data_IF_332303142753
#
_entry.id   IF_332303142753
#
_cell.length_a   1.000
_cell.length_b   1.000
_cell.length_c   1.000
_cell.angle_alpha   90.00
_cell.angle_beta   90.00
_cell.angle_gamma   90.00
#
_symmetry.space_group_name_H-M   'P 1'
#
loop_
_entity.id
_entity.type
_entity.pdbx_description
1 polymer ?
#
# COMPACT_ATOMS: atom_id res chain seq x y z
N UNK A 1 1.82 -1.11 11.21
CA UNK A 1 1.02 -0.06 10.95
C UNK A 1 -0.51 -0.97 11.70
N UNK A 2 -1.54 0.27 12.05
CA UNK A 2 -3.27 -0.08 12.54
C UNK A 2 -3.87 0.22 11.24
N UNK A 3 -4.81 -0.69 10.71
CA UNK A 3 -5.62 -0.44 9.62
C UNK A 3 -7.36 -0.59 10.12
N UNK A 4 -8.17 -0.20 9.66
CA UNK A 4 -9.27 -0.87 9.72
C UNK A 4 -9.83 -2.29 9.09
N UNK A 5 -10.53 -2.74 9.46
CA UNK A 5 -10.66 -4.51 9.80
C UNK A 5 -10.84 -4.38 7.58
N UNK A 6 -11.44 -3.75 7.26
CA UNK A 6 -12.08 -3.73 5.64
C UNK A 6 -10.40 -3.25 4.46
N UNK A 7 -9.64 -2.36 5.47
CA UNK A 7 -8.51 -2.04 5.29
C UNK A 7 -7.46 -3.28 5.19
N UNK A 8 -7.27 -3.09 6.86
CA UNK A 8 -6.74 -4.92 6.78
C UNK A 8 -6.56 -5.24 5.28
N UNK A 9 -7.88 -6.38 5.59
CA UNK A 9 -8.20 -7.20 4.49
C UNK A 9 -7.88 -7.03 3.04
N UNK A 10 -8.11 -5.72 2.69
CA UNK A 10 -7.27 -5.77 1.46
C UNK A 10 -5.80 -5.55 1.40
N UNK A 11 -5.22 -4.97 2.44
CA UNK A 11 -3.82 -4.75 2.36
C UNK A 11 -3.50 -6.29 2.29
N UNK A 12 -3.32 -6.68 3.11
CA UNK A 12 -2.87 -8.18 3.49
C UNK A 12 -3.26 -9.47 1.62
N UNK A 13 -4.35 -8.80 1.38
CA UNK A 13 -4.42 -9.83 0.08
C UNK A 13 -3.44 -9.22 -1.00
N UNK A 14 -3.40 -7.67 -1.00
CA UNK A 14 -1.85 -7.38 -1.72
C UNK A 14 -0.97 -7.70 -1.68
N UNK A 15 -0.55 -7.08 -0.22
CA UNK A 15 1.16 -7.60 0.43
C UNK A 15 1.61 -9.14 0.73
N UNK A 16 0.92 -10.27 0.62
CA UNK A 16 1.07 -11.26 0.62
C UNK A 16 1.15 -11.86 -0.15
N UNK A 17 0.61 -11.17 -1.63
CA UNK A 17 1.20 -12.44 -2.24
C UNK A 17 2.91 -12.13 -3.24
N UNK A 18 3.14 -13.48 -3.27
CA UNK A 18 4.63 -13.08 -3.22
C UNK A 18 5.25 -12.23 -5.02
N UNK A 19 4.55 -11.34 -5.55
CA UNK A 19 4.43 -11.17 -6.82
C UNK A 19 4.01 -9.34 -6.27
N UNK A 20 4.39 -9.77 -4.88
CA UNK A 20 3.39 -7.87 -4.98
C UNK A 20 3.90 -6.72 -5.19
N UNK A 21 5.31 -6.63 -5.33
CA UNK A 21 6.36 -6.00 -5.82
C UNK A 21 5.98 -5.82 -7.37
N UNK A 22 5.65 -6.55 -8.31
CA UNK A 22 5.71 -7.09 -9.62
C UNK A 22 5.04 -6.09 -10.37
N UNK A 23 5.01 -5.94 -11.68
CA UNK A 23 4.37 -4.66 -12.14
C UNK A 23 3.46 -5.40 -12.87
N UNK A 24 2.86 -6.79 -12.44
CA UNK A 24 1.82 -7.45 -12.80
C UNK A 24 0.57 -6.81 -12.89
N UNK A 25 -0.48 -6.77 -13.51
CA UNK A 25 -1.73 -6.32 -13.43
C UNK A 25 -2.66 -6.38 -12.28
N UNK A 26 -2.74 -7.70 -12.04
CA UNK A 26 -3.14 -8.27 -10.88
C UNK A 26 -2.88 -7.50 -9.62
N UNK A 27 -1.41 -7.93 -9.37
CA UNK A 27 -0.84 -7.02 -8.24
C UNK A 27 -1.22 -5.58 -8.00
N UNK A 28 -0.85 -4.49 -9.25
CA UNK A 28 -1.24 -3.47 -9.22
C UNK A 28 -3.10 -2.91 -8.61
N UNK A 29 -3.81 -3.85 -9.66
CA UNK A 29 -5.44 -4.22 -9.03
C UNK A 29 -5.40 -4.48 -7.56
N UNK A 30 -5.11 -5.14 -6.65
CA UNK A 30 -5.35 -5.60 -5.40
C UNK A 30 -4.16 -4.20 -4.73
N UNK A 31 -3.25 -3.58 -4.60
CA UNK A 31 -2.61 -2.29 -4.22
C UNK A 31 -3.77 -1.49 -4.49
N UNK A 32 -4.69 -0.86 -5.76
CA UNK A 32 -5.32 -0.23 -5.56
C UNK A 32 -6.85 -0.53 -5.18
N UNK A 33 -7.06 -1.73 -4.91
CA UNK A 33 -8.42 -2.29 -4.18
C UNK A 33 -8.22 -2.20 -2.96
N UNK A 34 -6.66 -1.70 -2.17
CA UNK A 34 -6.52 -1.62 -0.99
C UNK A 34 -6.67 0.21 -0.71
N UNK A 35 -6.17 0.80 -1.60
CA UNK A 35 -6.03 2.30 -1.93
C UNK A 35 -7.46 2.61 -1.61
N UNK A 36 -8.11 1.89 -2.56
CA UNK A 36 -9.85 2.36 -2.18
C UNK A 36 -10.78 2.04 -1.30
N UNK A 37 -10.50 0.87 -0.38
CA UNK A 37 -10.56 0.38 1.02
C UNK A 37 -10.41 1.32 1.78
N UNK A 38 -9.02 1.88 2.09
CA UNK A 38 -8.67 2.91 2.92
C UNK A 38 -9.18 4.45 2.62
N UNK A 39 -9.24 4.64 1.45
CA UNK A 39 -10.32 5.71 1.18
C UNK A 39 -11.80 6.37 1.49
N UNK A 40 -12.33 4.87 1.83
CA UNK A 40 -13.56 4.75 1.78
C UNK A 40 -14.26 4.48 3.55
N UNK A 41 -13.01 3.93 4.34
CA UNK A 41 -13.13 3.36 5.33
C UNK A 41 -11.92 3.24 6.54
N UNK A 42 -10.89 4.20 5.92
CA UNK A 42 -10.00 4.68 6.96
C UNK A 42 -10.09 5.64 7.67
N UNK A 43 -10.30 5.24 9.09
CA UNK A 43 -10.26 6.24 9.97
C UNK A 43 -9.32 6.63 10.87
N UNK A 44 -8.40 6.19 10.91
CA UNK A 44 -6.67 6.77 11.05
C UNK A 44 -5.93 7.25 10.55
N UNK A 45 -4.84 8.28 10.02
CA UNK A 45 -4.25 8.58 9.31
C UNK A 45 -2.87 7.62 9.26
N UNK A 46 -3.05 7.31 8.18
CA UNK A 46 -2.20 5.74 7.32
C UNK A 46 -1.15 7.01 6.64
N UNK A 47 0.05 6.61 6.43
CA UNK A 47 1.00 7.31 5.95
C UNK A 47 1.75 7.09 4.96
N UNK A 48 2.36 7.28 3.64
CA UNK A 48 2.98 6.85 2.65
C UNK A 48 4.09 5.41 2.91
N UNK A 49 4.80 6.91 4.18
CA UNK A 49 5.64 6.33 5.46
C UNK A 49 5.59 4.68 6.25
N UNK A 50 4.10 4.64 6.82
CA UNK A 50 3.90 3.74 7.08
C UNK A 50 3.76 2.49 6.36
N UNK A 51 3.55 2.79 4.95
CA UNK A 51 3.48 1.31 4.29
C UNK A 51 4.86 0.91 4.25
N UNK A 52 5.48 1.76 4.00
CA UNK A 52 7.13 1.61 3.19
C UNK A 52 7.76 1.01 4.88
N UNK A 53 7.41 1.27 5.91
CA UNK A 53 7.86 0.86 7.08
C UNK A 53 7.28 -0.97 7.10
N UNK A 54 6.15 -0.84 7.18
CA UNK A 54 5.29 -2.27 7.09
C UNK A 54 6.07 -3.26 6.08
N UNK A 55 6.67 -2.63 4.49
CA UNK A 55 7.04 -3.51 3.86
C UNK A 55 8.38 -3.94 3.91
N UNK A 56 9.02 -3.33 4.41
CA UNK A 56 10.35 -3.53 4.26
C UNK A 56 10.41 -4.52 5.79
N UNK A 57 9.85 -4.15 6.62
CA UNK A 57 9.34 -5.18 8.35
C UNK A 57 9.47 -6.47 7.88
N UNK A 58 8.21 -6.98 6.89
CA UNK A 58 7.75 -7.71 6.00
C UNK A 58 8.94 -8.65 5.56
N UNK A 59 9.71 -8.14 4.43
CA UNK A 59 10.62 -8.64 3.48
C UNK A 59 11.93 -8.80 3.43
N UNK A 60 12.70 -8.28 5.04
CA UNK A 60 13.71 -7.38 5.29
C UNK A 60 14.04 -9.21 5.08
N UNK A 61 15.38 -9.21 4.70
CA UNK A 61 16.39 -10.50 4.38
C UNK A 61 15.40 -12.09 3.99
N UNK A 62 14.43 -11.51 2.76
CA UNK A 62 13.40 -11.85 1.84
C UNK A 62 13.68 -11.94 0.27
N UNK A 63 14.37 -10.51 0.13
CA UNK A 63 14.37 -9.54 -0.69
C UNK A 63 15.59 -8.80 -0.75
N UNK A 64 15.97 -8.78 -1.66
CA UNK A 64 17.55 -8.26 -1.81
C UNK A 64 17.41 -6.55 -1.40
N UNK A 65 17.97 -5.97 -0.65
CA UNK A 65 17.97 -4.85 0.25
C UNK A 65 17.55 -3.59 -0.85
N UNK A 66 18.21 -3.55 -1.71
CA UNK A 66 18.07 -1.70 -2.81
C UNK A 66 17.13 -2.08 -3.10
N UNK A 67 16.55 -3.27 -4.11
CA UNK A 67 15.72 -3.82 -4.30
C UNK A 67 14.11 -4.26 -3.62
N UNK A 68 13.94 -3.76 -2.58
CA UNK A 68 13.23 -3.32 -1.74
C UNK A 68 12.90 -2.92 -0.85
N UNK A 69 13.77 -1.77 -0.44
CA UNK A 69 13.80 0.02 -0.20
C UNK A 69 13.26 0.84 -1.21
N UNK A 70 13.62 0.31 -2.60
CA UNK A 70 13.03 1.03 -3.61
C UNK A 70 11.66 0.72 -4.16
N UNK A 71 11.08 -0.53 -3.93
CA UNK A 71 9.37 -1.16 -3.85
C UNK A 71 8.89 -0.25 -2.87
N UNK A 72 9.42 -0.51 -1.68
CA UNK A 72 8.92 -0.14 0.08
C UNK A 72 8.43 1.41 -0.44
N UNK A 73 9.64 2.72 -0.98
CA UNK A 73 9.92 3.96 -0.90
C UNK A 73 8.60 4.06 -2.38
N UNK A 74 8.21 3.39 -3.10
CA UNK A 74 7.44 3.48 -4.45
C UNK A 74 6.14 3.13 -4.21
N UNK A 75 5.81 2.47 -3.41
CA UNK A 75 4.23 1.75 -2.81
C UNK A 75 3.61 2.94 -1.98
N UNK A 76 4.72 3.33 -0.94
CA UNK A 76 4.33 4.38 -0.14
C UNK A 76 4.29 5.50 -0.53
N UNK A 77 4.70 6.05 -1.45
CA UNK A 77 4.77 7.44 -2.08
C UNK A 77 3.27 7.52 -3.47
N UNK A 78 3.15 6.16 -3.63
CA UNK A 78 2.62 5.80 -4.45
C UNK A 78 0.76 6.00 -3.64
N UNK A 79 1.05 5.44 -2.82
CA UNK A 79 -0.27 5.25 -2.18
C UNK A 79 -0.85 7.06 -1.31
N UNK A 80 -0.16 7.49 -1.05
CA UNK A 80 -0.20 8.82 -0.04
C UNK A 80 -0.71 9.96 -1.52
N UNK A 81 -0.11 9.78 -2.84
CA UNK A 81 -0.61 10.59 -4.20
C UNK A 81 -2.15 9.70 -5.07
N UNK A 82 -2.41 8.41 -4.10
CA UNK A 82 -3.70 8.34 -4.37
C UNK A 82 -4.51 8.65 -3.88
N UNK A 83 -4.45 8.91 -2.96
CA UNK A 83 -5.08 8.71 -1.81
C UNK A 83 -5.85 10.32 -1.55
N UNK A 84 -4.49 11.29 -1.86
CA UNK A 84 -4.87 12.61 -1.87
C UNK A 84 -5.52 13.36 -2.96
N UNK A 85 -5.57 12.06 -4.25
CA UNK A 85 -6.22 12.79 -5.77
C UNK A 85 -7.31 11.98 -5.58
N UNK A 86 -7.65 11.54 -4.72
CA UNK A 86 -8.88 10.56 -4.76
C UNK A 86 -9.98 11.32 -3.36
N UNK A 87 -9.16 12.19 -2.79
CA UNK A 87 -9.70 13.41 -1.65
C UNK A 87 -10.04 14.39 -2.29
N UNK A 88 -9.24 14.80 -3.26
CA UNK A 88 -9.12 16.34 -4.31
C UNK A 88 -10.54 15.85 -4.64
N UNK A 89 -10.85 14.99 -5.62
CA UNK A 89 -11.86 14.00 -6.31
C UNK A 89 -13.63 14.17 -5.98
N UNK A 90 -13.36 14.14 -4.32
CA UNK A 90 -14.13 14.02 -3.23
C UNK A 90 -14.81 15.11 -2.96
N UNK A 91 -14.00 16.36 -3.12
CA UNK A 91 -13.98 17.96 -3.22
C UNK A 91 -14.77 18.86 -3.92
N UNK A 92 -14.10 18.38 -5.19
CA UNK A 92 -14.90 18.94 -6.47
C UNK A 92 -15.27 17.98 -7.29
#
# INVERSE_FOLDING_TARGET
MKLSKLCEKAYLRWINQETWSSSHPKDKERFHCFVQAYTQYGRKQVSGYSIQLDIINRYQGKLEDSYLKQKAEYYGWLFEELVDYRYYLKKN
#
